data_IF_296769690044
#
_entry.id   IF_296769690044
#
_cell.length_a   1.000
_cell.length_b   1.000
_cell.length_c   1.000
_cell.angle_alpha   90.00
_cell.angle_beta   90.00
_cell.angle_gamma   90.00
#
_symmetry.space_group_name_H-M   'P 1'
#
loop_
_entity.id
_entity.type
_entity.pdbx_description
1 polymer ?
#
# COMPACT_ATOMS: atom_id res chain seq x y z
N UNK A 1 -12.01 31.33 7.54
CA UNK A 1 -11.77 31.87 5.83
C UNK A 1 -11.88 30.48 5.53
N UNK A 2 -12.86 30.97 4.02
CA UNK A 2 -13.18 29.67 3.70
C UNK A 2 -11.89 29.21 2.37
N UNK A 3 -11.48 28.12 2.46
CA UNK A 3 -10.47 27.59 1.56
C UNK A 3 -10.91 27.76 0.41
N UNK A 4 -10.64 28.39 -0.33
CA UNK A 4 -10.89 28.64 -1.62
C UNK A 4 -11.07 26.70 -2.20
N UNK A 5 -12.40 26.66 -2.83
CA UNK A 5 -11.89 25.17 -3.93
C UNK A 5 -11.54 25.73 -5.26
N UNK A 6 -9.90 25.13 -5.17
CA UNK A 6 -8.70 25.10 -5.90
C UNK A 6 -9.10 23.93 -6.87
N UNK A 7 -9.49 24.02 -7.84
CA UNK A 7 -9.94 22.82 -8.68
C UNK A 7 -8.53 22.27 -9.18
N UNK A 8 -8.49 20.70 -9.31
CA UNK A 8 -7.66 19.73 -9.94
C UNK A 8 -7.33 20.30 -11.17
N UNK A 9 -6.33 20.06 -11.87
CA UNK A 9 -6.31 19.84 -13.34
C UNK A 9 -6.21 18.57 -13.96
N UNK A 10 -7.12 18.26 -15.09
CA UNK A 10 -7.26 16.82 -15.60
C UNK A 10 -6.14 15.79 -15.26
N UNK A 11 -4.92 16.33 -15.74
CA UNK A 11 -3.77 15.58 -15.81
C UNK A 11 -3.92 15.43 -14.16
N UNK A 12 -3.66 16.05 -12.99
CA UNK A 12 -3.53 15.60 -11.69
C UNK A 12 -4.29 14.90 -11.42
N UNK A 13 -5.75 15.01 -11.74
CA UNK A 13 -6.86 14.00 -11.42
C UNK A 13 -6.74 12.74 -12.22
N UNK A 14 -6.15 12.11 -13.46
CA UNK A 14 -5.45 11.28 -13.92
C UNK A 14 -4.92 10.57 -13.15
N UNK A 15 -3.69 11.28 -12.63
CA UNK A 15 -3.13 10.70 -12.03
C UNK A 15 -3.68 10.47 -10.61
N UNK A 16 -4.21 10.68 -9.75
CA UNK A 16 -4.89 10.62 -8.56
C UNK A 16 -6.17 8.95 -8.85
N UNK A 17 -6.84 9.62 -9.49
CA UNK A 17 -7.93 8.40 -10.06
C UNK A 17 -7.22 7.14 -10.29
N UNK A 18 -6.17 7.57 -11.19
CA UNK A 18 -6.16 6.17 -12.32
C UNK A 18 -4.42 5.74 -12.20
N UNK A 19 -3.40 6.26 -12.31
CA UNK A 19 -2.22 6.16 -12.08
C UNK A 19 -1.61 5.66 -10.98
N UNK A 20 -2.08 6.72 -9.77
CA UNK A 20 -1.20 6.43 -8.64
C UNK A 20 -2.15 4.86 -7.86
N UNK A 21 -3.26 4.39 -8.15
CA UNK A 21 -3.81 3.02 -7.64
C UNK A 21 -3.10 1.94 -8.48
N UNK A 22 -2.92 2.10 -10.04
CA UNK A 22 -2.13 0.74 -10.81
C UNK A 22 -0.60 1.01 -10.28
N UNK A 23 0.04 2.13 -9.90
CA UNK A 23 1.24 1.98 -9.82
C UNK A 23 1.70 1.67 -8.67
N UNK A 24 1.18 2.24 -7.57
CA UNK A 24 0.72 1.24 -6.08
C UNK A 24 0.73 0.07 -6.24
N UNK A 25 -0.10 -0.79 -6.88
CA UNK A 25 -0.10 -2.19 -7.24
C UNK A 25 0.96 -2.85 -7.49
N UNK A 26 1.56 -2.45 -8.50
CA UNK A 26 2.65 -3.15 -8.57
C UNK A 26 3.34 -3.78 -7.51
N UNK A 27 3.30 -2.79 -6.50
CA UNK A 27 4.12 -2.85 -5.20
C UNK A 27 3.50 -4.73 -4.93
N UNK A 28 2.13 -4.92 -4.78
CA UNK A 28 1.46 -5.89 -4.53
C UNK A 28 1.99 -6.94 -5.18
N UNK A 29 1.52 -6.91 -6.98
CA UNK A 29 2.44 -7.77 -7.71
C UNK A 29 3.82 -8.10 -7.68
N UNK A 30 4.27 -7.52 -7.46
CA UNK A 30 6.40 -7.94 -6.70
C UNK A 30 5.97 -8.33 -5.45
N UNK A 31 5.38 -8.23 -4.82
CA UNK A 31 5.79 -8.45 -3.16
C UNK A 31 5.05 -10.22 -3.33
N UNK A 32 3.15 -10.56 -3.67
CA UNK A 32 2.92 -11.45 -4.03
C UNK A 32 3.73 -12.91 -5.07
N UNK A 33 3.89 -12.02 -6.02
CA UNK A 33 5.12 -13.10 -7.00
C UNK A 33 6.30 -13.50 -6.49
N UNK A 34 6.87 -12.33 -5.61
CA UNK A 34 8.17 -12.99 -4.72
C UNK A 34 8.17 -14.00 -3.29
N UNK A 35 6.98 -13.50 -2.78
CA UNK A 35 6.43 -14.83 -1.87
C UNK A 35 6.07 -16.16 -2.45
N UNK A 36 4.96 -15.66 -3.49
CA UNK A 36 4.83 -17.36 -3.50
C UNK A 36 6.17 -18.63 -4.83
N UNK A 37 7.30 -17.49 -4.97
CA UNK A 37 8.27 -18.18 -5.58
C UNK A 37 9.60 -18.61 -4.82
N UNK A 38 9.70 -17.38 -4.11
CA UNK A 38 10.76 -17.96 -3.02
C UNK A 38 10.42 -18.59 -1.42
N UNK A 39 9.25 -18.91 -1.13
CA UNK A 39 8.79 -19.28 0.18
C UNK A 39 8.60 -20.83 -1.05
N UNK A 40 7.45 -20.86 -1.76
CA UNK A 40 6.70 -22.03 -1.98
C UNK A 40 7.57 -22.83 -3.54
N UNK A 41 8.41 -22.16 -3.98
CA UNK A 41 8.80 -22.26 -5.22
C UNK A 41 8.02 -22.00 -6.83
N UNK A 42 7.20 -21.79 -6.63
CA UNK A 42 5.68 -21.61 -7.60
C UNK A 42 5.58 -20.47 -7.67
N UNK A 43 5.01 -19.57 -8.67
CA UNK A 43 4.29 -18.96 -9.13
C UNK A 43 2.89 -19.27 -9.39
N UNK A 44 2.07 -18.63 -8.57
CA UNK A 44 0.51 -19.05 -8.95
C UNK A 44 -0.10 -17.13 -9.30
N UNK A 45 -1.07 -17.21 -10.17
CA UNK A 45 -1.50 -16.23 -10.60
C UNK A 45 -2.79 -15.58 -9.34
N UNK A 46 -3.35 -16.70 -8.63
CA UNK A 46 -4.30 -16.43 -8.12
C UNK A 46 -3.87 -15.71 -6.25
N UNK A 47 -3.20 -15.35 -5.89
CA UNK A 47 -2.36 -14.57 -5.10
C UNK A 47 -2.07 -13.48 -5.60
N UNK A 48 -1.16 -13.37 -6.67
CA UNK A 48 -0.89 -12.11 -7.00
C UNK A 48 -2.21 -11.36 -7.75
N UNK A 49 -3.37 -12.02 -8.20
CA UNK A 49 -4.32 -10.83 -8.98
C UNK A 49 -5.49 -10.72 -7.31
N UNK A 50 -5.27 -11.41 -6.23
CA UNK A 50 -5.96 -11.05 -5.13
C UNK A 50 -5.62 -9.83 -4.66
N UNK A 51 -4.16 -10.05 -4.52
CA UNK A 51 -3.59 -8.57 -3.89
C UNK A 51 -3.34 -7.46 -4.50
N UNK A 52 -3.26 -8.04 -5.91
CA UNK A 52 -3.27 -6.52 -6.96
C UNK A 52 -4.49 -5.99 -6.75
N UNK A 53 -5.45 -6.59 -6.83
CA UNK A 53 -7.24 -6.20 -7.53
C UNK A 53 -7.88 -5.71 -6.00
N UNK A 54 -7.26 -6.07 -4.70
CA UNK A 54 -7.60 -5.70 -3.61
C UNK A 54 -6.69 -4.34 -3.16
N UNK A 55 -5.52 -4.03 -3.63
CA UNK A 55 -4.82 -2.99 -3.38
C UNK A 55 -5.67 -1.97 -4.75
N UNK A 56 -5.65 -1.95 -5.81
CA UNK A 56 -6.28 -1.08 -6.19
C UNK A 56 -7.68 -0.71 -6.13
N UNK A 57 -8.95 -1.89 -5.61
CA UNK A 57 -9.84 -1.36 -4.93
C UNK A 57 -9.48 -0.45 -3.73
N UNK A 58 -9.04 -0.81 -2.79
CA UNK A 58 -8.68 0.10 -1.52
C UNK A 58 -8.30 1.53 -1.86
N UNK A 59 -6.93 1.48 -2.65
CA UNK A 59 -7.08 3.27 -2.88
C UNK A 59 -7.75 3.78 -3.52
N UNK A 60 -7.90 2.96 -5.08
CA UNK A 60 -8.81 3.71 -5.74
C UNK A 60 -10.03 3.91 -5.14
N UNK A 61 -10.69 3.63 -4.23
CA UNK A 61 -12.16 3.92 -3.98
C UNK A 61 -11.71 5.03 -2.58
N UNK A 62 -10.89 4.38 -2.06
CA UNK A 62 -9.90 6.36 -1.41
C UNK A 62 -10.08 7.56 -1.82
N UNK A 63 -9.26 7.32 -3.34
CA UNK A 63 -9.19 8.48 -3.99
C UNK A 63 -10.77 9.15 -4.83
N UNK A 64 -10.69 7.95 -4.78
CA UNK A 64 -12.25 8.34 -5.81
C UNK A 64 -13.47 8.86 -5.04
N UNK A 65 -13.51 8.94 -3.55
CA UNK A 65 -14.73 9.04 -2.98
C UNK A 65 -13.85 10.85 -2.30
N UNK A 66 -12.31 10.44 -2.13
CA UNK A 66 -12.09 11.98 -1.50
C UNK A 66 -12.35 12.97 -2.68
N UNK A 67 -12.05 12.57 -4.25
CA UNK A 67 -12.27 13.62 -5.32
C UNK A 67 -13.65 13.72 -5.35
N UNK A 68 -14.58 13.55 -4.90
CA UNK A 68 -16.05 13.29 -5.21
C UNK A 68 -16.74 15.28 -5.51
N UNK A 69 -15.87 16.03 -4.96
CA UNK A 69 -15.82 17.20 -4.99
C UNK A 69 -15.49 18.06 -6.46
N UNK A 70 -14.75 17.06 -6.78
CA UNK A 70 -14.04 17.62 -8.33
C UNK A 70 -15.02 16.89 -9.75
N UNK A 71 -16.07 15.87 -8.89
CA UNK A 71 -16.78 15.24 -10.04
C UNK A 71 -18.03 16.08 -10.06
N UNK A 72 -18.55 16.41 -9.13
CA UNK A 72 -19.42 17.66 -9.18
C UNK A 72 -19.11 18.97 -9.81
N UNK A 73 -18.09 19.12 -9.80
CA UNK A 73 -17.51 20.44 -10.20
C UNK A 73 -17.48 20.51 -11.60
N UNK A 74 -17.29 19.08 -12.13
CA UNK A 74 -17.19 18.67 -13.64
C UNK A 74 -18.12 18.81 -13.91
N UNK A 75 -19.54 18.30 -13.51
CA UNK A 75 -20.76 18.03 -13.66
C UNK A 75 -21.27 19.69 -13.92
N UNK A 76 -21.20 20.68 -13.33
CA UNK A 76 -21.55 21.78 -13.46
C UNK A 76 -20.38 22.93 -14.29
N UNK A 77 -19.94 22.26 -14.96
CA UNK A 77 -18.57 23.29 -15.80
C UNK A 77 -18.64 22.46 -16.89
N UNK A 78 -19.77 21.77 -17.16
CA UNK A 78 -19.72 20.59 -18.26
C UNK A 78 -17.96 20.18 -18.53
N UNK A 79 -17.18 20.23 -17.97
CA UNK A 79 -16.42 19.39 -18.68
C UNK A 79 -16.39 17.94 -18.49
N UNK A 80 -16.16 17.96 -19.90
CA UNK A 80 -16.26 16.50 -20.63
C UNK A 80 -15.07 15.13 -20.14
N UNK A 81 -13.81 15.90 -20.27
CA UNK A 81 -12.99 15.66 -19.70
C UNK A 81 -12.46 14.99 -18.16
N UNK A 82 -12.81 15.54 -17.57
CA UNK A 82 -12.67 15.48 -16.14
C UNK A 82 -14.11 14.27 -15.99
N UNK A 83 -15.33 14.50 -16.28
CA UNK A 83 -16.19 12.95 -15.90
C UNK A 83 -15.98 12.01 -17.32
N UNK A 84 -15.34 12.27 -17.93
CA UNK A 84 -14.28 10.90 -18.56
C UNK A 84 -13.08 10.05 -17.78
N UNK A 85 -12.72 10.70 -16.87
CA UNK A 85 -11.29 10.25 -16.18
C UNK A 85 -12.30 9.60 -15.03
N UNK A 86 -13.54 9.85 -14.19
CA UNK A 86 -14.31 9.57 -12.98
C UNK A 86 -14.56 8.35 -14.08
N UNK A 87 -15.47 8.68 -15.39
CA UNK A 87 -15.73 7.28 -15.99
C UNK A 87 -14.61 5.77 -16.00
N UNK A 88 -13.84 6.46 -16.47
CA UNK A 88 -12.63 5.28 -16.49
C UNK A 88 -11.93 4.61 -15.01
N UNK A 89 -11.99 5.49 -14.09
CA UNK A 89 -11.68 5.75 -12.29
C UNK A 89 -12.95 4.03 -12.04
N UNK A 90 -13.86 4.49 -12.47
CA UNK A 90 -15.29 3.88 -12.43
C UNK A 90 -14.84 1.92 -12.66
N UNK A 91 -14.84 2.18 -14.29
CA UNK A 91 -14.67 1.21 -14.98
C UNK A 91 -13.08 0.23 -14.30
N UNK A 92 -12.41 1.00 -14.14
CA UNK A 92 -11.17 0.24 -13.47
C UNK A 92 -11.00 -0.60 -12.50
N UNK A 93 -12.32 0.18 -11.40
CA UNK A 93 -13.22 -0.40 -10.26
C UNK A 93 -13.67 -1.86 -10.08
N UNK A 94 -14.84 -1.61 -10.83
CA UNK A 94 -15.17 -2.39 -11.41
C UNK A 94 -14.43 -3.91 -12.45
N UNK A 95 -13.67 -3.25 -13.02
CA UNK A 95 -13.21 -5.06 -13.63
C UNK A 95 -12.06 -5.16 -12.33
N UNK A 96 -11.73 -4.76 -11.50
CA UNK A 96 -10.70 -4.91 -10.36
C UNK A 96 -11.87 -5.58 -9.46
N UNK A 97 -13.12 -5.37 -9.05
CA UNK A 97 -13.33 -6.12 -8.27
C UNK A 97 -14.67 -7.39 -9.10
N UNK A 98 -14.65 -7.38 -10.44
CA UNK A 98 -14.94 -8.71 -11.07
C UNK A 98 -13.78 -9.78 -10.96
N UNK A 99 -12.50 -8.92 -11.08
CA UNK A 99 -11.25 -10.11 -10.90
C UNK A 99 -11.36 -10.78 -9.83
N UNK A 100 -11.81 -9.42 -8.63
CA UNK A 100 -11.14 -9.82 -6.87
C UNK A 100 -12.24 -11.04 -6.94
N UNK A 101 -13.02 -11.09 -7.00
CA UNK A 101 -14.40 -12.40 -7.24
C UNK A 101 -14.03 -13.37 -8.26
N UNK A 102 -13.48 -13.31 -9.53
CA UNK A 102 -13.21 -14.46 -9.88
C UNK A 102 -11.98 -15.17 -9.23
N UNK A 103 -11.15 -14.42 -9.29
CA UNK A 103 -9.71 -15.25 -8.52
C UNK A 103 -10.10 -15.85 -6.66
N UNK A 104 -11.36 -14.92 -6.03
CA UNK A 104 -11.79 -15.97 -5.19
C UNK A 104 -12.31 -16.94 -5.06
N UNK A 105 -13.14 -17.53 -5.92
CA UNK A 105 -13.96 -18.03 -6.38
C UNK A 105 -13.31 -19.67 -6.64
N UNK A 106 -12.16 -18.65 -7.51
CA UNK A 106 -11.10 -20.29 -7.93
C UNK A 106 -9.77 -20.57 -6.51
N UNK A 107 -10.27 -19.91 -5.40
CA UNK A 107 -9.59 -20.07 -4.26
C UNK A 107 -10.10 -20.98 -3.26
N UNK A 108 -9.54 -21.70 -2.27
CA UNK A 108 -10.02 -22.19 -1.04
C UNK A 108 -10.52 -21.36 0.30
N UNK A 109 -11.71 -21.81 0.50
CA UNK A 109 -12.34 -20.75 1.13
C UNK A 109 -11.99 -20.02 2.34
N UNK A 110 -10.69 -20.57 2.78
CA UNK A 110 -9.58 -20.16 3.92
C UNK A 110 -9.07 -18.94 3.71
N UNK A 111 -9.07 -18.55 2.39
CA UNK A 111 -8.27 -17.16 1.38
C UNK A 111 -9.45 -16.02 1.59
N UNK A 112 -10.70 -16.44 1.64
CA UNK A 112 -11.83 -15.45 1.54
C UNK A 112 -11.67 -14.86 3.02
N UNK A 113 -11.64 -15.80 4.15
CA UNK A 113 -11.45 -15.37 5.87
C UNK A 113 -10.22 -14.74 5.31
N UNK A 114 -9.26 -14.82 4.89
CA UNK A 114 -7.61 -14.08 4.86
C UNK A 114 -7.72 -12.48 4.20
N UNK A 115 -8.34 -12.52 2.91
CA UNK A 115 -8.80 -11.40 2.34
C UNK A 115 -9.70 -10.31 3.00
N UNK A 116 -11.04 -10.91 3.65
CA UNK A 116 -11.74 -10.32 4.65
C UNK A 116 -11.28 -9.86 6.20
N UNK A 117 -10.12 -10.38 6.43
CA UNK A 117 -9.34 -10.24 7.81
C UNK A 117 -8.54 -8.96 7.50
N UNK A 118 -7.51 -8.71 6.29
CA UNK A 118 -6.75 -7.88 6.25
C UNK A 118 -7.06 -6.92 5.09
N UNK A 119 -7.63 -7.51 4.18
CA UNK A 119 -8.03 -6.63 3.24
C UNK A 119 -9.18 -5.71 3.33
N UNK A 120 -10.56 -6.54 3.72
CA UNK A 120 -11.86 -6.18 4.64
C UNK A 120 -11.57 -4.45 5.57
N UNK A 121 -11.02 -4.12 6.36
CA UNK A 121 -10.35 -2.98 6.46
C UNK A 121 -10.12 -1.69 5.91
N UNK A 122 -9.23 -2.19 4.88
CA UNK A 122 -9.10 -1.41 3.79
C UNK A 122 -9.95 -0.91 2.89
N UNK A 123 -10.66 -1.46 3.14
CA UNK A 123 -11.96 -1.36 1.89
C UNK A 123 -13.22 -0.41 2.75
N UNK A 124 -12.82 -0.49 3.86
CA UNK A 124 -13.91 0.45 4.75
C UNK A 124 -13.39 1.38 5.54
N UNK A 125 -12.03 1.84 5.12
CA UNK A 125 -10.81 2.74 5.98
C UNK A 125 -11.63 4.10 6.03
N UNK A 126 -12.24 4.69 5.76
CA UNK A 126 -12.98 6.02 5.45
C UNK A 126 -14.80 5.80 6.03
N UNK A 127 -15.26 4.20 5.99
CA UNK A 127 -16.94 4.61 6.51
C UNK A 127 -16.74 4.77 7.96
N UNK A 128 -17.82 5.72 8.30
CA UNK A 128 -18.19 6.16 9.77
C UNK A 128 -18.65 4.64 10.44
N UNK A 129 -17.48 3.95 11.12
CA UNK A 129 -18.05 2.66 11.75
C UNK A 129 -18.91 2.62 12.83
N UNK A 130 -18.75 3.50 13.67
CA UNK A 130 -19.91 4.01 14.75
C UNK A 130 -19.72 5.45 15.05
N UNK A 131 -21.01 5.90 14.73
CA UNK A 131 -21.44 6.87 15.30
C UNK A 131 -22.21 6.79 16.63
N UNK A 132 -21.21 6.89 17.92
CA UNK A 132 -21.60 7.42 19.25
C UNK A 132 -22.32 8.42 19.19
N UNK A 133 -23.99 8.39 19.84
CA UNK A 133 -24.32 9.40 20.12
C UNK A 133 -24.72 10.57 19.66
N UNK A 134 -25.88 11.12 18.47
CA UNK A 134 -25.95 12.70 18.73
C UNK A 134 -27.81 12.75 18.11
N UNK A 135 -28.48 12.82 18.76
CA UNK A 135 -29.81 13.00 18.18
C UNK A 135 -29.82 14.29 17.57
N UNK A 136 -30.01 14.51 16.33
CA UNK A 136 -30.45 15.66 15.03
C UNK A 136 -31.03 17.01 15.74
N UNK A 137 -30.64 17.73 16.27
CA UNK A 137 -31.03 19.11 15.75
C UNK A 137 -30.28 19.89 15.28
N UNK A 138 -30.74 19.81 13.77
CA UNK A 138 -30.50 21.06 12.85
C UNK A 138 -29.67 22.60 13.96
N UNK A 139 -28.50 23.08 13.97
CA UNK A 139 -27.76 23.92 14.11
C UNK A 139 -26.92 24.56 13.23
N UNK A 140 -26.92 25.19 12.22
CA UNK A 140 -25.35 25.83 11.20
C UNK A 140 -24.28 25.16 12.58
N UNK A 141 -22.71 25.06 12.54
CA UNK A 141 -21.80 25.36 11.85
C UNK A 141 -21.24 24.15 11.45
N UNK A 142 -20.51 24.27 10.43
CA UNK A 142 -19.72 23.37 9.55
C UNK A 142 -18.12 22.68 10.24
N UNK A 143 -18.26 22.22 11.45
CA UNK A 143 -16.91 21.64 11.98
C UNK A 143 -17.45 19.80 11.88
N UNK A 144 -16.05 19.51 11.06
CA UNK A 144 -16.47 18.12 11.00
C UNK A 144 -16.94 17.30 12.40
N UNK A 145 -17.11 16.32 12.27
CA UNK A 145 -17.97 15.45 13.57
C UNK A 145 -17.15 14.78 14.27
N UNK A 146 -16.93 15.55 15.45
CA UNK A 146 -15.96 14.93 16.27
C UNK A 146 -15.45 13.43 16.52
N UNK A 147 -16.91 12.73 16.21
CA UNK A 147 -17.39 11.74 17.01
C UNK A 147 -17.80 10.81 16.10
N UNK A 148 -16.85 10.48 14.68
CA UNK A 148 -16.79 9.55 13.64
C UNK A 148 -15.44 8.54 13.40
N UNK A 149 -15.72 7.56 14.37
CA UNK A 149 -14.65 6.55 14.47
C UNK A 149 -14.24 6.13 13.18
N UNK A 150 -13.18 6.50 12.76
CA UNK A 150 -12.19 6.03 11.22
C UNK A 150 -10.96 5.79 11.79
N UNK A 151 -10.71 4.53 10.35
CA UNK A 151 -9.63 3.76 10.88
C UNK A 151 -8.13 4.55 10.72
N UNK A 152 -8.30 5.66 10.01
CA UNK A 152 -7.36 6.68 9.39
C UNK A 152 -6.78 7.46 10.58
N UNK A 153 -7.74 7.80 11.93
CA UNK A 153 -7.54 8.47 12.66
C UNK A 153 -7.14 8.33 14.20
N UNK A 154 -6.91 6.69 13.73
CA UNK A 154 -6.22 6.56 15.33
C UNK A 154 -4.73 6.76 15.20
N UNK A 155 -4.24 7.45 16.19
CA UNK A 155 -3.09 8.41 16.34
C UNK A 155 -1.94 6.90 15.82
N UNK A 156 -1.26 7.25 14.85
CA UNK A 156 -0.08 6.58 14.13
C UNK A 156 -0.48 5.53 13.95
N UNK A 157 -1.44 4.52 13.91
CA UNK A 157 -1.90 3.44 13.26
C UNK A 157 -1.52 3.31 11.70
N UNK A 158 -2.26 4.39 11.15
CA UNK A 158 -2.45 4.21 9.52
C UNK A 158 -1.17 3.62 8.92
N UNK A 159 0.01 4.08 9.11
CA UNK A 159 0.92 3.62 8.54
C UNK A 159 1.45 1.73 9.12
N UNK A 160 1.39 1.52 10.46
CA UNK A 160 1.15 0.35 11.14
C UNK A 160 0.32 -0.96 10.62
N UNK A 161 -0.75 -0.43 10.20
CA UNK A 161 -2.11 -1.01 9.91
C UNK A 161 -1.78 -1.26 8.19
N UNK A 162 -1.34 -0.39 7.63
CA UNK A 162 -1.01 -0.38 5.87
C UNK A 162 -0.07 -1.36 5.69
N UNK A 163 1.57 -1.54 6.73
CA UNK A 163 2.27 -2.08 7.11
C UNK A 163 1.80 -4.04 7.15
N UNK A 164 1.06 -3.97 8.50
CA UNK A 164 0.30 -5.51 8.74
C UNK A 164 -0.26 -5.90 7.13
N UNK A 165 -1.30 -4.81 6.86
CA UNK A 165 -2.40 -5.58 5.54
C UNK A 165 -1.35 -5.94 4.35
N UNK A 166 -0.43 -5.30 4.37
CA UNK A 166 0.20 -5.64 3.31
C UNK A 166 1.66 -6.70 3.04
N UNK A 167 2.04 -6.73 4.01
CA UNK A 167 3.46 -7.53 4.77
C UNK A 167 2.39 -8.67 5.16
N UNK A 168 1.88 -8.57 5.94
CA UNK A 168 1.63 -9.95 6.73
C UNK A 168 0.06 -10.37 5.66
N UNK A 169 -1.07 -9.25 5.47
CA UNK A 169 -1.74 -9.82 4.80
C UNK A 169 -1.53 -10.68 3.76
N UNK A 170 -0.45 -9.75 3.00
CA UNK A 170 0.13 -10.42 1.38
C UNK A 170 0.19 -11.73 1.89
N UNK A 171 1.22 -11.98 2.79
CA UNK A 171 1.60 -13.50 2.86
C UNK A 171 0.35 -14.06 3.13
N UNK A 172 -0.55 -13.96 4.15
CA UNK A 172 -1.54 -14.67 4.94
C UNK A 172 -2.37 -15.30 3.45
N UNK A 173 -2.59 -14.48 1.92
CA UNK A 173 -3.16 -14.79 1.29
C UNK A 173 -2.84 -15.99 -0.18
N UNK A 174 -1.31 -15.94 0.29
CA UNK A 174 -0.12 -16.62 -0.92
C UNK A 174 -0.46 -17.90 -0.17
N UNK A 175 0.05 -17.90 1.36
CA UNK A 175 0.01 -19.17 2.41
C UNK A 175 -1.37 -20.11 2.29
N UNK A 176 -2.50 -19.31 2.35
CA UNK A 176 -3.55 -19.91 2.24
C UNK A 176 -3.65 -20.75 1.11
N UNK A 177 -3.74 -20.04 -0.34
CA UNK A 177 -3.69 -20.65 -1.13
C UNK A 177 -2.34 -21.79 -1.64
N UNK A 178 -1.13 -21.82 -1.36
CA UNK A 178 -0.15 -22.52 -1.84
C UNK A 178 0.48 -23.38 -1.12
N UNK A 179 -0.14 -23.04 0.52
CA UNK A 179 0.88 -24.29 1.20
C UNK A 179 -0.02 -25.53 1.57
N UNK A 180 -1.04 -25.62 0.92
CA UNK A 180 -1.91 -26.79 0.82
C UNK A 180 -1.61 -27.73 -0.41
N UNK A 181 -0.87 -27.20 -1.41
CA UNK A 181 -0.73 -27.56 -3.02
C UNK A 181 1.07 -27.98 -2.84
N UNK A 182 1.83 -27.00 -2.07
CA UNK A 182 2.79 -26.85 -2.12
C UNK A 182 3.81 -27.34 -0.56
N UNK A 183 4.46 -28.84 -0.10
CA UNK A 183 4.91 -27.93 0.79
C UNK A 183 6.24 -27.19 0.51
N UNK A 184 6.43 -26.17 1.30
CA UNK A 184 7.14 -25.20 1.67
C UNK A 184 8.72 -26.03 0.68
N UNK A 185 9.21 -25.19 0.26
CA UNK A 185 10.24 -25.72 -1.06
C UNK A 185 11.48 -26.51 -0.38
N UNK A 186 11.70 -27.51 -0.58
CA UNK A 186 12.19 -28.33 0.22
C UNK A 186 13.90 -27.60 0.75
N UNK A 187 14.50 -27.61 1.90
CA UNK A 187 15.46 -26.99 2.51
C UNK A 187 17.01 -27.11 1.98
N UNK A 188 16.80 -26.52 0.53
CA UNK A 188 18.24 -25.90 -0.30
C UNK A 188 18.33 -24.32 0.28
N UNK A 189 19.69 -24.44 0.36
CA UNK A 189 20.14 -23.19 1.15
C UNK A 189 19.34 -21.93 0.24
N UNK A 190 17.98 -21.62 0.96
CA UNK A 190 17.24 -20.60 0.78
C UNK A 190 17.97 -19.40 1.70
N UNK A 191 18.24 -18.21 0.72
CA UNK A 191 18.69 -17.45 1.59
C UNK A 191 17.61 -16.45 2.55
N UNK A 192 16.11 -17.03 2.07
CA UNK A 192 14.79 -16.32 2.42
C UNK A 192 14.07 -17.27 3.46
N UNK A 193 13.76 -16.96 4.94
CA UNK A 193 13.08 -17.43 5.63
C UNK A 193 11.91 -16.69 5.92
N UNK A 194 10.40 -18.04 5.67
CA UNK A 194 8.89 -16.99 5.58
C UNK A 194 9.23 -15.93 6.68
N UNK A 195 9.61 -15.79 7.41
CA UNK A 195 9.42 -15.49 9.05
C UNK A 195 10.14 -13.80 8.16
N UNK A 196 11.42 -13.93 7.40
CA UNK A 196 11.99 -12.46 7.25
C UNK A 196 11.49 -11.77 6.46
N UNK A 197 10.85 -12.84 5.31
CA UNK A 197 9.96 -12.10 4.53
C UNK A 197 8.75 -11.45 5.23
N UNK A 198 8.44 -11.52 6.07
CA UNK A 198 7.29 -11.41 6.99
C UNK A 198 7.14 -9.97 7.70
N UNK A 199 8.24 -10.18 8.02
CA UNK A 199 8.51 -9.33 9.40
C UNK A 199 9.36 -8.32 8.35
N UNK A 200 10.58 -8.52 7.51
CA UNK A 200 11.12 -7.28 6.62
C UNK A 200 9.87 -6.49 5.80
N UNK A 201 9.03 -7.32 5.23
CA UNK A 201 7.92 -6.53 4.07
C UNK A 201 6.93 -5.80 5.28
N UNK A 202 6.66 -5.98 6.44
CA UNK A 202 5.53 -5.61 7.25
C UNK A 202 6.28 -4.33 7.29
N UNK A 203 7.75 -4.29 8.25
CA UNK A 203 8.26 -3.35 8.96
C UNK A 203 8.62 -2.51 7.49
N UNK A 204 9.24 -2.59 6.28
CA UNK A 204 9.50 -1.56 5.21
C UNK A 204 8.30 -1.45 4.49
N UNK A 205 7.12 -2.05 5.00
CA UNK A 205 5.71 -1.15 4.05
C UNK A 205 5.13 0.03 4.91
N UNK A 206 5.17 -0.32 6.16
CA UNK A 206 4.79 0.79 7.31
C UNK A 206 6.23 1.71 7.65
N UNK A 207 7.34 1.99 7.59
CA UNK A 207 8.12 2.72 6.91
C UNK A 207 7.92 3.46 5.66
N UNK A 208 7.83 3.25 4.55
CA UNK A 208 7.19 3.76 3.06
C UNK A 208 5.76 4.14 3.53
N UNK A 209 4.89 3.67 4.07
CA UNK A 209 3.71 4.61 4.66
C UNK A 209 4.31 6.02 5.29
N UNK A 210 4.58 5.66 6.21
CA UNK A 210 5.43 6.95 7.12
C UNK A 210 5.76 7.96 6.01
N UNK A 211 6.54 7.69 5.31
CA UNK A 211 7.21 8.80 4.17
C UNK A 211 6.01 9.45 2.83
N UNK A 212 5.00 8.30 3.20
CA UNK A 212 3.70 9.26 2.44
C UNK A 212 3.32 10.45 3.41
N UNK A 213 3.13 10.12 4.83
CA UNK A 213 2.78 11.08 5.49
C UNK A 213 3.98 12.08 5.69
N UNK A 214 5.06 12.04 5.50
CA UNK A 214 6.05 13.36 5.54
C UNK A 214 5.73 13.61 4.29
N UNK A 215 5.41 13.01 3.11
CA UNK A 215 5.47 13.68 1.88
C UNK A 215 4.09 14.60 2.38
N UNK A 216 2.96 14.56 2.74
CA UNK A 216 1.78 15.48 3.02
C UNK A 216 1.21 16.09 4.62
N UNK A 217 3.05 16.21 5.31
CA UNK A 217 2.79 16.58 6.63
C UNK A 217 2.11 17.75 7.10
N UNK A 218 2.61 18.75 6.00
CA UNK A 218 1.88 20.38 6.08
C UNK A 218 0.32 20.19 6.00
N UNK A 219 -0.03 19.62 5.19
CA UNK A 219 -1.67 19.16 4.70
C UNK A 219 -1.98 18.26 6.13
N UNK A 220 -1.29 17.13 6.59
CA UNK A 220 -2.13 16.26 7.97
C UNK A 220 -2.01 17.66 8.85
N UNK A 221 -0.74 18.72 9.24
CA UNK A 221 -0.49 19.33 10.29
C UNK A 221 -1.60 20.00 10.36
N UNK A 222 -2.05 20.98 9.68
CA UNK A 222 -3.36 21.74 9.57
C UNK A 222 -4.35 21.36 9.94
N UNK A 223 -5.19 19.55 9.04
CA UNK A 223 -6.24 18.74 9.59
C UNK A 223 -5.81 18.52 10.92
N UNK A 224 -4.87 18.27 11.52
CA UNK A 224 -4.24 17.64 12.55
C UNK A 224 -4.81 16.44 12.64
N UNK A 225 -4.40 15.39 11.48
CA UNK A 225 -4.51 14.52 10.96
C UNK A 225 -3.09 13.58 11.73
N UNK A 226 -3.48 12.73 12.86
CA UNK A 226 -2.48 11.94 13.71
C UNK A 226 -1.87 11.26 13.38
N UNK A 227 -1.10 11.63 12.44
CA UNK A 227 -0.08 10.54 11.84
C UNK A 227 1.29 10.74 12.49
N UNK A 228 2.25 9.65 12.16
CA UNK A 228 3.40 9.86 12.87
C UNK A 228 4.46 10.87 13.15
N UNK A 229 4.47 11.69 11.62
CA UNK A 229 5.30 12.84 11.62
C UNK A 229 4.35 14.13 12.55
N UNK A 230 3.24 14.28 12.61
CA UNK A 230 2.34 14.74 12.98
C UNK A 230 2.52 14.33 14.86
N UNK A 231 2.50 13.36 15.25
CA UNK A 231 2.69 13.03 16.38
C UNK A 231 3.92 13.67 16.82
N UNK A 232 4.91 13.19 16.13
CA UNK A 232 6.48 13.46 16.75
C UNK A 232 6.74 15.35 15.79
N UNK A 233 5.56 15.99 15.66
CA UNK A 233 5.46 17.66 15.38
C UNK A 233 7.41 18.02 14.99
N UNK A 234 7.19 17.13 13.74
CA UNK A 234 8.73 17.27 13.44
C UNK A 234 9.14 15.89 12.28
N UNK A 235 9.54 16.48 10.63
CA UNK A 235 9.55 15.82 9.73
C UNK A 235 11.14 14.93 10.33
N UNK A 236 12.20 15.82 11.11
CA UNK A 236 13.37 15.57 11.15
C UNK A 236 13.43 14.27 11.97
N UNK A 237 12.71 14.15 12.73
CA UNK A 237 12.36 13.22 14.20
C UNK A 237 11.73 12.46 13.30
N UNK A 238 10.95 12.22 12.55
CA UNK A 238 10.10 11.18 11.94
C UNK A 238 11.63 10.07 11.34
N UNK A 239 12.58 11.10 10.41
CA UNK A 239 13.58 11.22 9.80
C UNK A 239 14.55 10.09 10.56
N UNK A 240 15.21 10.60 11.75
CA UNK A 240 15.48 9.18 12.38
C UNK A 240 14.66 8.75 13.05
N UNK A 241 13.99 8.06 13.35
CA UNK A 241 12.81 7.01 13.66
C UNK A 241 13.22 5.83 13.02
N UNK A 242 12.95 6.66 11.81
CA UNK A 242 13.08 5.64 10.48
C UNK A 242 14.59 4.96 10.08
N UNK A 243 15.06 6.15 9.89
CA UNK A 243 16.55 5.34 9.96
C UNK A 243 16.82 4.34 11.21
N UNK A 244 16.41 4.69 11.69
CA UNK A 244 16.94 3.89 12.76
C UNK A 244 16.37 2.55 12.87
N UNK A 245 14.92 2.48 12.41
CA UNK A 245 14.21 1.41 12.06
C UNK A 245 14.86 0.31 10.87
N UNK A 246 15.36 1.14 9.57
CA UNK A 246 15.59 0.46 8.71
C UNK A 246 17.47 -0.11 9.19
N UNK A 247 18.19 0.51 9.97
CA UNK A 247 19.34 0.41 10.45
C UNK A 247 19.20 -0.92 11.30
N UNK A 248 18.22 -1.11 11.87
CA UNK A 248 17.91 -2.03 13.19
C UNK A 248 17.44 -3.24 11.88
N UNK A 249 16.94 -3.12 11.19
CA UNK A 249 16.52 -4.17 10.06
C UNK A 249 17.67 -4.73 9.34
N UNK A 250 18.22 -3.41 8.76
CA UNK A 250 19.61 -4.13 8.42
C UNK A 250 20.59 -5.42 9.27
N UNK A 251 20.74 -4.46 10.43
CA UNK A 251 21.60 -5.61 11.95
C UNK A 251 21.19 -6.74 12.38
N UNK A 252 19.54 -6.88 11.86
CA UNK A 252 18.46 -7.98 12.48
C UNK A 252 19.10 -8.89 11.41
N UNK A 253 19.03 -8.80 10.08
CA UNK A 253 18.99 -9.78 9.01
C UNK A 253 20.18 -9.58 8.30
N UNK A 254 21.31 -9.25 8.73
CA UNK A 254 22.92 -8.99 8.65
C UNK A 254 23.35 -9.57 7.47
N UNK A 255 22.87 -10.97 7.69
CA UNK A 255 23.10 -12.32 6.74
C UNK A 255 22.74 -12.21 5.52
N UNK A 256 21.40 -11.65 5.40
CA UNK A 256 20.41 -11.38 3.99
C UNK A 256 20.60 -10.20 3.36
N UNK A 257 21.77 -10.36 2.63
CA UNK A 257 21.79 -9.43 1.49
C UNK A 257 20.62 -8.50 0.62
N UNK A 258 20.03 -9.07 0.68
CA UNK A 258 19.01 -8.47 -0.06
C UNK A 258 17.95 -7.66 0.97
N UNK A 259 18.10 -7.76 2.32
CA UNK A 259 17.34 -7.03 3.07
C UNK A 259 18.20 -6.02 3.34
N UNK A 260 19.29 -6.20 3.34
CA UNK A 260 20.39 -5.38 3.84
C UNK A 260 20.69 -4.32 2.51
N UNK A 261 20.75 -4.46 1.50
CA UNK A 261 20.28 -3.30 0.27
C UNK A 261 19.14 -2.95 0.25
N UNK A 262 18.04 -3.46 0.64
CA UNK A 262 16.58 -3.09 0.75
C UNK A 262 16.29 -2.03 1.90
N UNK A 263 17.06 -2.12 2.73
CA UNK A 263 16.97 -1.10 4.13
C UNK A 263 18.03 -0.37 3.73
N UNK A 264 19.23 -0.21 3.14
CA UNK A 264 19.97 1.05 2.70
C UNK A 264 19.25 1.57 1.68
N UNK A 265 18.66 1.09 1.10
CA UNK A 265 18.19 1.92 -0.47
C UNK A 265 17.33 2.73 0.09
N UNK A 266 15.97 1.93 1.06
CA UNK A 266 15.35 2.91 2.28
C UNK A 266 15.92 4.01 2.71
N UNK A 267 16.41 3.68 3.60
CA UNK A 267 17.54 4.84 4.08
C UNK A 267 18.29 6.19 3.47
N UNK A 268 18.77 5.87 2.40
CA UNK A 268 18.69 6.65 1.13
C UNK A 268 17.80 7.62 1.09
N UNK A 269 16.47 6.89 0.53
CA UNK A 269 15.06 7.63 0.14
C UNK A 269 14.60 8.40 1.46
N UNK A 270 14.96 7.67 2.25
CA UNK A 270 14.71 8.66 4.03
C UNK A 270 15.04 10.41 3.95
N UNK A 271 16.33 10.04 3.73
CA UNK A 271 16.95 11.75 3.81
C UNK A 271 16.71 12.42 2.59
N UNK A 272 16.57 11.58 1.57
CA UNK A 272 17.07 12.59 0.26
C UNK A 272 14.99 12.99 -0.27
N UNK A 273 14.17 12.03 0.30
CA UNK A 273 12.87 12.12 0.26
C UNK A 273 12.29 13.57 1.37
N UNK A 274 11.74 14.25 1.03
CA UNK A 274 11.05 15.59 2.01
C UNK A 274 9.61 16.15 1.52
N UNK A 275 9.15 16.41 2.54
CA UNK A 275 7.66 17.41 2.16
C UNK A 275 7.44 18.46 0.86
N UNK A 276 9.03 18.42 0.69
CA UNK A 276 8.77 19.70 -0.51
C UNK A 276 9.04 18.91 -1.79
N UNK A 277 9.86 17.43 -1.90
CA UNK A 277 9.57 16.57 -2.77
C UNK A 277 8.38 16.59 -4.21
N UNK A 278 8.59 16.37 -4.83
CA UNK A 278 7.78 16.33 -6.20
C UNK A 278 7.01 14.92 -5.52
N UNK A 279 5.45 14.71 -5.78
CA UNK A 279 4.46 13.18 -5.68
C UNK A 279 5.68 12.34 -6.36
N UNK A 280 5.86 12.34 -8.02
CA UNK A 280 6.39 11.22 -8.49
C UNK A 280 7.55 10.97 -7.76
N UNK A 281 8.64 11.26 -7.11
CA UNK A 281 9.61 10.86 -6.96
C UNK A 281 9.39 10.05 -5.46
N UNK A 282 8.14 10.16 -4.84
CA UNK A 282 7.77 9.05 -3.94
C UNK A 282 7.39 8.02 -3.81
N UNK A 283 7.36 7.83 -5.90
CA UNK A 283 6.91 6.31 -6.09
C UNK A 283 8.34 5.46 -6.21
N UNK A 284 9.47 5.95 -5.94
CA UNK A 284 10.75 5.61 -5.37
C UNK A 284 10.52 4.97 -4.04
N UNK A 285 9.82 5.42 -3.23
CA UNK A 285 9.47 4.93 -1.62
C UNK A 285 8.87 3.64 -2.02
N UNK A 286 7.53 3.54 -2.81
CA UNK A 286 6.87 2.74 -2.70
C UNK A 286 6.95 1.80 -3.35
N UNK A 287 8.18 1.49 -4.24
CA UNK A 287 8.64 0.38 -5.09
C UNK A 287 10.22 -0.13 -4.44
N UNK A 288 10.30 -0.03 -3.21
CA UNK A 288 11.71 -0.32 -2.57
C UNK A 288 11.47 -2.13 -3.02
N UNK A 289 10.27 -3.05 -2.45
CA UNK A 289 10.21 -4.13 -2.19
C UNK A 289 10.15 -4.55 -3.56
N UNK A 290 9.77 -3.91 -4.74
CA UNK A 290 9.70 -4.48 -5.77
C UNK A 290 11.39 -4.49 -6.37
N UNK A 291 11.77 -3.73 -5.86
CA UNK A 291 13.57 -3.28 -6.26
C UNK A 291 14.01 -4.71 -6.22
N UNK A 292 13.92 -5.16 -4.56
CA UNK A 292 14.52 -6.24 -3.79
C UNK A 292 13.94 -7.38 -4.63
N UNK A 293 12.94 -7.61 -5.05
CA UNK A 293 11.93 -8.72 -6.00
C UNK A 293 12.59 -8.73 -7.31
N UNK A 294 12.80 -8.18 -7.77
CA UNK A 294 13.52 -7.72 -9.34
C UNK A 294 15.16 -8.26 -8.90
N UNK A 295 15.99 -8.38 -7.79
CA UNK A 295 17.44 -7.97 -8.15
C UNK A 295 17.31 -9.83 -7.45
N UNK A 296 16.50 -9.71 -6.70
CA UNK A 296 16.59 -11.29 -6.30
C UNK A 296 16.07 -12.55 -7.30
N UNK A 297 15.14 -11.92 -8.02
CA UNK A 297 14.72 -12.99 -9.40
C UNK A 297 15.80 -12.55 -10.35
N UNK A 298 16.65 -11.61 -10.74
CA UNK A 298 17.41 -11.38 -11.77
C UNK A 298 18.84 -12.54 -11.35
N UNK A 299 19.42 -12.38 -9.93
CA UNK A 299 20.08 -13.14 -9.29
C UNK A 299 20.05 -14.99 -9.64
N UNK A 300 18.68 -15.42 -9.27
CA UNK A 300 18.13 -16.63 -9.63
C UNK A 300 17.49 -17.11 -11.11
N UNK A 301 17.35 -15.86 -11.80
CA UNK A 301 18.06 -15.97 -13.66
C UNK A 301 19.42 -16.46 -13.95
N UNK A 302 20.03 -15.76 -13.44
CA UNK A 302 21.55 -16.26 -13.58
C UNK A 302 22.12 -17.04 -13.16
N UNK A 303 21.81 -18.02 -12.12
CA UNK A 303 22.12 -19.09 -11.22
C UNK A 303 21.59 -20.40 -12.25
N UNK A 304 20.48 -20.29 -12.65
CA UNK A 304 19.60 -21.07 -13.34
C UNK A 304 20.91 -21.40 -14.96
N UNK A 305 20.92 -19.98 -15.78
CA UNK A 305 21.38 -20.07 -16.76
C UNK A 305 23.05 -20.54 -17.33
N UNK A 306 23.77 -20.39 -15.48
CA UNK A 306 25.01 -20.83 -15.41
C UNK A 306 24.90 -22.43 -15.41
N UNK A 307 23.72 -22.83 -14.25
CA UNK A 307 23.81 -24.16 -13.90
C UNK A 307 23.52 -25.00 -15.14
N UNK A 308 22.33 -24.26 -16.27
CA UNK A 308 21.71 -25.28 -17.90
C UNK A 308 23.49 -24.95 -18.30
N UNK A 309 23.80 -24.04 -18.47
CA UNK A 309 25.70 -24.04 -18.92
C UNK A 309 26.66 -25.00 -18.82
N UNK A 310 26.31 -25.59 -17.26
CA UNK A 310 26.82 -26.88 -17.09
C UNK A 310 26.85 -28.19 -16.89
N UNK A 311 25.67 -28.03 -17.47
CA UNK A 311 24.80 -29.43 -18.32
C UNK A 311 25.59 -30.05 -19.64
#
# INVERSE_FOLDING_TARGET
MATQFAPLTPAKLRDELLTHPLMLSIGSLGLSTFMSRSIFGVIDWRPVLICVASDILAIGMDHYFDQAPMLSYAFKTSNSEMVAIFRQAKMLLYSNAALLLLALSLSPPLTWAMVTVFFGPAFVWDFKLFVFGGTQKKTVEKKAPKNAFTIKRIPGMKAILIGVIRGCGTFAIVNSILARSFSAAPAGPSIWNPTQIIVWSTINRACHAVMADVRDFDEDWEKQVPTIPVLLKSVLRTKLLLTAVHLFTALLYSYNPYIVFASLYATVLVWALDEKSPRGLYRLSFHSQTLTAALYGAVEMVKWYTSYQAM
#
